data_IF_559416012814
#
_entry.id   IF_559416012814
#
_cell.length_a   1.000
_cell.length_b   1.000
_cell.length_c   1.000
_cell.angle_alpha   90.00
_cell.angle_beta   90.00
_cell.angle_gamma   90.00
#
_symmetry.space_group_name_H-M   'P 1'
#
loop_
_entity.id
_entity.type
_entity.pdbx_description
1 polymer ?
#
# COMPACT_ATOMS: atom_id res chain seq x y z
N UNK A 1 3.61 8.44 -9.29
CA UNK A 1 3.49 8.45 -8.36
C UNK A 1 5.08 8.52 -7.45
N UNK A 2 4.55 9.16 -6.31
CA UNK A 2 5.89 9.43 -5.37
C UNK A 2 6.32 7.75 -4.77
N UNK A 3 7.16 7.60 -4.87
CA UNK A 3 7.45 6.38 -4.10
C UNK A 3 8.22 6.79 -2.62
N UNK A 4 8.17 6.25 -1.88
CA UNK A 4 8.30 6.14 -0.72
C UNK A 4 9.40 5.77 -0.08
N UNK A 5 10.92 6.01 0.41
CA UNK A 5 11.86 5.00 0.99
C UNK A 5 11.84 4.84 2.63
N UNK A 6 11.91 3.68 3.31
CA UNK A 6 12.21 3.70 4.44
C UNK A 6 12.76 2.21 4.79
N UNK A 7 13.64 2.65 5.46
CA UNK A 7 14.95 1.39 6.14
C UNK A 7 15.04 0.68 4.90
N UNK A 8 15.57 0.94 3.79
CA UNK A 8 15.83 0.56 2.56
C UNK A 8 15.05 -0.07 2.14
N UNK A 9 13.50 -0.38 2.44
CA UNK A 9 12.54 -0.57 1.43
C UNK A 9 11.66 0.52 0.84
N UNK A 10 11.45 0.32 -0.71
CA UNK A 10 11.07 1.07 -1.67
C UNK A 10 9.19 0.52 -1.26
N UNK A 11 8.25 1.94 -0.70
CA UNK A 11 6.94 1.84 -0.59
C UNK A 11 6.32 2.05 -1.41
N UNK A 12 5.73 1.42 -2.01
CA UNK A 12 4.55 2.23 -3.16
C UNK A 12 3.01 1.66 -3.05
N UNK A 13 2.45 3.18 -2.41
CA UNK A 13 0.94 2.98 -1.64
C UNK A 13 -0.15 2.75 -3.15
N UNK A 14 -1.31 2.50 -2.96
CA UNK A 14 -2.33 1.95 -4.51
C UNK A 14 -3.17 2.20 -3.89
N UNK A 15 -3.52 3.10 -4.39
CA UNK A 15 -5.07 4.02 -3.88
C UNK A 15 -5.98 3.67 -4.94
N UNK A 16 -7.11 3.06 -4.80
CA UNK A 16 -8.30 2.92 -5.88
C UNK A 16 -10.06 2.82 -5.16
N UNK A 17 -10.65 3.53 -6.02
CA UNK A 17 -11.84 3.90 -5.82
C UNK A 17 -12.65 2.32 -4.99
N UNK A 18 -13.31 2.36 -4.29
CA UNK A 18 -13.20 1.23 -3.38
C UNK A 18 -15.02 1.20 -3.95
N UNK A 19 -15.61 1.52 -4.65
CA UNK A 19 -16.92 1.14 -5.51
C UNK A 19 -16.00 0.95 -7.07
N UNK A 20 -16.03 0.50 -7.73
CA UNK A 20 -15.80 0.46 -9.51
C UNK A 20 -17.00 1.13 -9.93
N UNK A 21 -16.60 2.49 -11.16
CA UNK A 21 -17.93 3.38 -11.70
C UNK A 21 -18.60 2.51 -12.35
N UNK A 22 -20.07 2.73 -11.64
CA UNK A 22 -21.30 2.29 -12.65
C UNK A 22 -21.49 3.39 -13.68
N UNK A 23 -21.24 2.68 -14.88
CA UNK A 23 -21.55 3.67 -16.10
C UNK A 23 -20.55 4.48 -16.61
N UNK A 24 -19.03 4.51 -16.51
CA UNK A 24 -18.56 5.24 -17.70
C UNK A 24 -18.23 6.57 -16.96
N UNK A 25 -18.44 6.87 -16.38
CA UNK A 25 -18.43 8.02 -14.92
C UNK A 25 -16.72 7.81 -14.46
N UNK A 26 -15.72 8.18 -14.82
CA UNK A 26 -14.10 8.16 -14.91
C UNK A 26 -14.09 8.01 -13.07
N UNK A 27 -15.02 8.51 -11.92
CA UNK A 27 -15.08 8.57 -10.77
C UNK A 27 -16.19 8.54 -10.05
N UNK A 28 -16.21 7.45 -9.05
CA UNK A 28 -17.28 7.31 -8.16
C UNK A 28 -16.48 8.01 -6.55
N UNK A 29 -16.80 9.02 -6.15
CA UNK A 29 -16.10 9.00 -5.09
C UNK A 29 -16.98 9.68 -3.79
N UNK A 30 -18.10 8.76 -4.15
CA UNK A 30 -18.92 9.06 -3.34
C UNK A 30 -18.54 7.21 -2.14
N UNK A 31 -18.14 6.80 -3.30
CA UNK A 31 -18.42 5.30 -2.41
C UNK A 31 -16.55 5.47 -1.36
N UNK A 32 -15.75 6.38 -1.48
CA UNK A 32 -14.68 6.32 -0.85
C UNK A 32 -13.28 5.67 -1.74
N UNK A 33 -12.29 5.38 -1.00
CA UNK A 33 -11.23 4.67 -1.17
C UNK A 33 -10.68 4.07 -0.59
N UNK A 34 -10.05 2.59 -1.25
CA UNK A 34 -9.47 1.38 -0.70
C UNK A 34 -7.78 1.89 -0.73
N UNK A 35 -6.91 1.14 -0.08
CA UNK A 35 -5.54 1.02 -0.01
C UNK A 35 -5.25 -0.38 -0.35
N UNK A 36 -4.02 -0.29 -0.75
CA UNK A 36 -2.72 -1.16 -1.04
C UNK A 36 -1.62 -0.53 -0.90
N UNK A 37 -0.60 -1.50 -0.51
CA UNK A 37 0.77 -0.68 -0.43
C UNK A 37 1.70 -1.45 -0.89
N UNK A 38 2.77 -1.53 -1.71
CA UNK A 38 3.32 -2.61 -2.30
C UNK A 38 4.34 -1.83 -1.75
N UNK A 39 5.41 -3.20 -1.05
CA UNK A 39 6.96 -3.19 0.11
C UNK A 39 8.22 -3.73 -0.67
N UNK A 40 8.78 -2.97 -1.25
CA UNK A 40 10.20 -3.56 -2.77
C UNK A 40 11.27 -3.43 -1.91
N UNK A 41 12.00 -4.55 -1.31
CA UNK A 41 13.40 -4.57 -0.98
C UNK A 41 13.97 -4.12 -2.40
N UNK A 42 14.90 -3.50 -2.79
CA UNK A 42 15.86 -3.47 -3.68
C UNK A 42 17.33 -4.60 -3.38
N UNK A 43 17.45 -5.37 -4.41
CA UNK A 43 18.41 -6.20 -3.98
C UNK A 43 19.80 -5.40 -4.49
N UNK A 44 21.13 -5.49 -3.49
CA UNK A 44 22.07 -5.04 -4.64
C UNK A 44 22.79 -5.47 -5.57
N UNK A 45 22.87 -6.47 -6.00
CA UNK A 45 23.27 -6.97 -6.86
C UNK A 45 22.54 -8.20 -7.94
N UNK A 46 21.42 -7.51 -9.05
CA UNK A 46 20.75 -8.63 -9.86
C UNK A 46 20.27 -9.55 -9.38
N UNK A 47 19.34 -9.73 -8.21
CA UNK A 47 19.07 -11.16 -7.73
C UNK A 47 17.94 -10.53 -7.22
N UNK A 48 16.67 -10.82 -7.67
CA UNK A 48 15.46 -10.64 -7.01
C UNK A 48 14.86 -9.32 -6.42
N UNK A 49 14.66 -8.31 -7.26
CA UNK A 49 13.82 -7.24 -6.46
C UNK A 49 12.52 -8.56 -5.36
N UNK A 50 12.58 -8.49 -4.12
CA UNK A 50 11.49 -9.22 -3.35
C UNK A 50 10.94 -8.09 -3.12
N UNK A 51 9.17 -8.40 -3.47
CA UNK A 51 8.00 -7.66 -3.49
C UNK A 51 7.17 -8.05 -2.51
N UNK A 52 6.18 -7.75 -1.69
CA UNK A 52 5.20 -8.29 -1.30
C UNK A 52 3.84 -7.18 -1.28
N UNK A 53 2.83 -7.28 -1.43
CA UNK A 53 2.18 -6.28 -1.70
C UNK A 53 0.87 -6.72 -0.69
N UNK A 54 0.25 -5.76 0.03
CA UNK A 54 -0.56 -5.84 1.32
C UNK A 54 -1.97 -4.88 1.05
N UNK A 55 -2.54 -5.71 1.23
CA UNK A 55 -4.24 -4.74 0.99
C UNK A 55 -4.39 -3.97 2.60
N UNK A 56 -4.80 -2.87 2.65
CA UNK A 56 -4.96 -2.06 4.50
C UNK A 56 -6.30 -2.72 4.48
N UNK A 57 -6.51 -3.66 5.46
CA UNK A 57 -8.18 -4.23 5.77
C UNK A 57 -8.80 -2.80 6.41
N UNK A 58 -9.70 -1.75 6.12
CA UNK A 58 -10.27 -1.23 6.81
C UNK A 58 -11.94 -1.51 6.73
N UNK A 59 -12.06 -1.51 8.19
CA UNK A 59 -13.39 -1.49 7.96
C UNK A 59 -14.31 -0.81 7.69
N UNK A 60 -14.20 0.67 7.10
CA UNK A 60 -14.82 1.40 6.40
C UNK A 60 -13.96 2.08 5.13
N UNK A 61 -14.48 2.28 3.88
CA UNK A 61 -13.90 3.29 3.11
C UNK A 61 -12.42 4.62 3.75
N UNK A 62 -12.09 4.72 2.84
CA UNK A 62 -11.44 5.89 2.87
C UNK A 62 -12.15 6.95 2.54
N UNK A 63 -12.36 8.31 3.27
CA UNK A 63 -13.06 9.43 2.41
C UNK A 63 -12.58 10.02 1.16
N UNK A 64 -10.86 10.20 1.94
CA UNK A 64 -9.99 10.93 0.43
C UNK A 64 -9.04 9.97 -0.08
N UNK A 65 -8.24 9.99 -1.37
CA UNK A 65 -7.34 9.45 -1.72
C UNK A 65 -6.13 9.61 -1.21
N UNK A 66 -6.52 10.67 0.17
CA UNK A 66 -5.09 11.60 0.87
C UNK A 66 -5.02 10.51 2.43
N UNK A 67 -6.22 10.06 2.64
CA UNK A 67 -5.96 9.58 3.68
C UNK A 67 -6.04 7.77 3.44
N UNK A 68 -6.29 7.44 2.73
CA UNK A 68 -6.23 6.30 1.84
C UNK A 68 -4.34 6.47 1.62
N UNK A 69 -3.74 7.18 1.16
CA UNK A 69 -2.50 7.23 1.22
C UNK A 69 -1.15 7.22 1.97
N UNK A 70 -1.72 7.91 3.14
CA UNK A 70 -1.05 8.28 4.37
C UNK A 70 -1.36 7.30 5.07
N UNK A 71 -2.34 6.19 5.26
CA UNK A 71 -2.74 4.99 5.75
C UNK A 71 -1.54 4.02 5.60
N UNK A 72 -1.78 4.02 4.10
CA UNK A 72 -0.98 3.13 3.18
C UNK A 72 0.82 3.13 3.56
N UNK A 73 1.23 4.35 3.66
CA UNK A 73 2.81 4.34 4.21
C UNK A 73 3.25 4.41 5.47
N UNK A 74 1.88 4.51 6.55
CA UNK A 74 1.81 4.33 8.22
C UNK A 74 1.79 2.47 8.33
N UNK A 75 0.56 1.99 7.16
CA UNK A 75 1.02 0.78 7.51
C UNK A 75 1.83 -0.02 6.59
N UNK A 76 2.91 0.58 5.66
CA UNK A 76 4.25 -0.03 5.24
C UNK A 76 5.35 -0.10 6.10
N UNK A 77 5.54 1.06 6.83
CA UNK A 77 6.08 1.41 8.22
C UNK A 77 6.18 0.60 9.50
N UNK A 78 4.54 0.66 9.88
CA UNK A 78 4.72 -1.22 10.37
C UNK A 78 5.06 -2.16 10.43
N UNK A 79 4.76 -2.44 9.22
CA UNK A 79 4.91 -3.81 8.46
C UNK A 79 6.54 -3.76 8.53
N UNK A 80 7.34 -2.77 8.31
CA UNK A 80 9.04 -2.64 7.96
C UNK A 80 9.21 -2.89 9.11
N UNK A 81 8.59 -1.77 10.39
CA UNK A 81 9.25 -1.96 11.98
C UNK A 81 8.83 -3.05 12.47
N UNK A 82 8.52 -4.28 12.05
CA UNK A 82 8.24 -5.54 12.57
C UNK A 82 7.04 -6.00 13.68
N UNK A 83 5.58 -5.74 13.20
CA UNK A 83 5.02 -6.40 13.82
C UNK A 83 3.73 -8.07 12.89
N UNK A 84 5.13 -8.81 12.59
CA UNK A 84 4.26 -10.08 12.24
C UNK A 84 5.64 -10.35 13.43
N UNK A 85 4.69 -11.25 14.34
CA UNK A 85 5.59 -11.75 16.05
C UNK A 85 5.63 -13.10 15.30
N UNK A 86 5.54 -13.57 13.45
CA UNK A 86 6.03 -15.12 12.84
C UNK A 86 6.71 -15.14 11.88
N UNK A 87 6.92 -14.08 11.04
CA UNK A 87 7.53 -14.33 10.27
C UNK A 87 8.57 -12.98 9.30
N UNK A 88 9.60 -13.37 8.92
CA UNK A 88 10.34 -12.33 8.12
C UNK A 88 9.85 -12.26 7.19
N UNK A 89 9.44 -10.71 6.46
CA UNK A 89 8.94 -10.42 5.38
C UNK A 89 9.57 -10.75 4.09
N UNK A 90 11.06 -11.99 4.30
CA UNK A 90 11.58 -12.36 3.36
C UNK A 90 12.70 -13.38 3.74
N UNK A 91 11.98 -14.07 4.86
CA UNK A 91 12.56 -15.39 5.06
C UNK A 91 12.57 -16.51 4.01
#
# INVERSE_FOLDING_TARGET
MSMHLYRGFEIYPLIYPHVPSRNGSPHNYDGGFDAAVKICLRGTTDTLTRSETFRLASKTPFESAGDARRASVLYAEQVIDGNRGEQPLFA
#
